data_IF_266271715811
#
_entry.id   IF_266271715811
#
_cell.length_a   1.000
_cell.length_b   1.000
_cell.length_c   1.000
_cell.angle_alpha   90.00
_cell.angle_beta   90.00
_cell.angle_gamma   90.00
#
_symmetry.space_group_name_H-M   'P 1'
#
loop_
_entity.id
_entity.type
_entity.pdbx_description
1 polymer ?
#
# COMPACT_ATOMS: atom_id res chain seq x y z
N UNK A 1 -45.25 -43.65 -21.01
CA UNK A 1 -46.22 -43.80 -20.40
C UNK A 1 -45.70 -42.79 -19.63
N UNK A 2 -45.81 -41.52 -20.11
CA UNK A 2 -46.91 -40.00 -20.85
C UNK A 2 -46.82 -39.28 -19.54
N UNK A 3 -47.12 -38.12 -19.29
CA UNK A 3 -46.95 -37.50 -20.24
C UNK A 3 -46.96 -35.70 -19.51
N UNK A 4 -46.21 -34.92 -20.18
CA UNK A 4 -46.29 -33.53 -20.94
C UNK A 4 -47.33 -33.19 -21.04
N UNK A 5 -48.08 -31.79 -20.79
CA UNK A 5 -48.38 -30.76 -21.30
C UNK A 5 -48.65 -29.39 -20.59
N UNK A 6 -47.92 -28.12 -20.62
CA UNK A 6 -47.92 -27.38 -21.85
C UNK A 6 -48.64 -26.51 -21.65
N UNK A 7 -47.91 -25.23 -21.89
CA UNK A 7 -48.28 -23.61 -22.91
C UNK A 7 -49.22 -22.38 -21.98
N UNK A 8 -48.63 -21.41 -21.53
CA UNK A 8 -48.48 -20.73 -23.29
C UNK A 8 -48.35 -19.00 -22.89
N UNK A 9 -47.57 -18.27 -23.30
CA UNK A 9 -47.82 -17.07 -24.25
C UNK A 9 -46.59 -15.87 -24.18
N UNK A 10 -45.79 -15.71 -24.60
CA UNK A 10 -46.01 -15.21 -26.29
C UNK A 10 -46.29 -13.66 -26.47
N UNK A 11 -45.02 -13.06 -27.19
CA UNK A 11 -45.53 -11.84 -28.08
C UNK A 11 -45.18 -10.58 -27.22
N UNK A 12 -43.93 -10.08 -27.94
CA UNK A 12 -43.15 -9.39 -29.03
C UNK A 12 -44.14 -8.17 -29.34
N UNK A 13 -43.22 -7.01 -29.60
CA UNK A 13 -42.99 -6.38 -30.55
C UNK A 13 -43.11 -4.59 -30.28
N UNK A 14 -42.18 -3.93 -30.95
CA UNK A 14 -42.31 -2.51 -30.95
C UNK A 14 -41.14 -1.61 -30.86
N UNK A 15 -39.83 -1.19 -30.56
CA UNK A 15 -39.74 -0.71 -32.06
C UNK A 15 -39.67 1.08 -32.20
N UNK A 16 -39.30 2.08 -31.79
CA UNK A 16 -39.23 3.47 -31.95
C UNK A 16 -38.07 4.31 -32.07
N UNK A 17 -36.85 4.24 -32.62
CA UNK A 17 -36.09 5.09 -33.19
C UNK A 17 -36.73 6.82 -33.11
N UNK A 18 -35.90 7.30 -32.34
CA UNK A 18 -36.33 8.31 -32.44
C UNK A 18 -34.94 9.59 -32.03
N UNK A 19 -34.30 10.08 -32.69
CA UNK A 19 -33.29 11.21 -32.36
C UNK A 19 -33.70 12.25 -31.59
N UNK A 20 -33.22 12.80 -30.26
CA UNK A 20 -32.90 14.23 -30.15
C UNK A 20 -31.63 14.37 -28.69
N UNK A 21 -30.93 15.38 -29.07
CA UNK A 21 -30.44 16.10 -28.18
C UNK A 21 -29.85 16.10 -26.67
N UNK A 22 -28.62 16.04 -26.59
CA UNK A 22 -27.93 16.82 -25.32
C UNK A 22 -28.81 17.02 -24.15
N UNK A 23 -28.69 16.30 -22.84
CA UNK A 23 -28.79 16.71 -21.46
C UNK A 23 -28.24 15.65 -20.56
N UNK A 24 -27.23 15.95 -19.95
CA UNK A 24 -26.70 15.70 -18.91
C UNK A 24 -28.12 15.50 -18.03
N UNK A 25 -28.48 14.68 -17.32
CA UNK A 25 -28.99 14.58 -16.01
C UNK A 25 -27.98 14.43 -14.65
N UNK A 26 -27.81 15.46 -13.96
CA UNK A 26 -27.31 15.39 -12.64
C UNK A 26 -28.03 15.48 -11.90
N UNK A 27 -28.41 13.89 -11.18
CA UNK A 27 -29.51 14.31 -10.02
C UNK A 27 -28.78 14.96 -8.78
N UNK A 28 -29.44 16.26 -7.90
CA UNK A 28 -29.05 16.87 -6.71
C UNK A 28 -28.87 15.73 -5.85
N UNK A 29 -28.03 15.20 -5.43
CA UNK A 29 -27.46 14.50 -4.31
C UNK A 29 -27.34 15.68 -3.00
N UNK A 30 -28.23 15.54 -1.83
CA UNK A 30 -28.30 16.87 -0.76
C UNK A 30 -26.74 15.46 0.08
N UNK A 31 -25.74 15.83 0.55
CA UNK A 31 -25.26 15.62 1.27
C UNK A 31 -25.51 16.06 2.76
N UNK A 32 -26.21 15.59 3.97
CA UNK A 32 -26.00 15.91 5.51
C UNK A 32 -24.88 15.78 6.40
N UNK A 33 -25.23 16.71 7.03
CA UNK A 33 -23.57 16.79 8.49
C UNK A 33 -24.39 16.07 9.45
N UNK A 34 -24.40 14.97 9.96
CA UNK A 34 -24.66 13.78 10.37
C UNK A 34 -24.80 14.74 12.47
N UNK A 35 -23.76 15.50 12.73
CA UNK A 35 -23.75 16.01 14.36
C UNK A 35 -25.33 16.85 14.99
N UNK A 36 -26.14 17.33 13.66
CA UNK A 36 -27.08 18.24 13.79
C UNK A 36 -28.50 17.61 13.66
N UNK A 37 -28.89 16.39 13.17
CA UNK A 37 -29.46 15.83 13.10
C UNK A 37 -29.87 15.34 14.76
N UNK A 38 -28.88 14.60 15.42
CA UNK A 38 -29.11 13.39 16.40
C UNK A 38 -29.71 14.81 17.72
N UNK A 39 -29.59 16.19 17.23
CA UNK A 39 -29.95 17.01 18.40
C UNK A 39 -31.40 17.18 18.90
N UNK A 40 -32.02 17.02 17.46
CA UNK A 40 -33.71 17.27 17.35
C UNK A 40 -34.20 15.66 17.51
N UNK A 41 -33.72 14.62 16.43
CA UNK A 41 -33.69 13.39 16.31
C UNK A 41 -33.62 12.45 17.85
N UNK A 42 -33.51 12.63 18.81
CA UNK A 42 -32.58 11.62 19.74
C UNK A 42 -33.22 10.47 20.29
N UNK A 43 -34.41 10.17 19.67
CA UNK A 43 -35.18 9.13 19.74
C UNK A 43 -34.43 7.93 18.47
N UNK A 44 -33.97 8.92 17.27
CA UNK A 44 -33.75 7.27 16.24
C UNK A 44 -32.35 7.20 16.16
N UNK A 45 -31.93 6.53 15.30
CA UNK A 45 -30.67 5.93 15.22
C UNK A 45 -30.32 6.50 14.53
N UNK A 46 -28.71 6.65 13.79
CA UNK A 46 -28.23 6.50 12.61
C UNK A 46 -28.65 6.44 11.42
N UNK A 47 -28.80 4.91 11.41
CA UNK A 47 -28.94 4.33 10.34
C UNK A 47 -30.37 4.32 9.91
N UNK A 48 -31.87 4.48 10.74
CA UNK A 48 -33.29 5.16 10.68
C UNK A 48 -33.09 6.79 10.67
N UNK A 49 -31.90 7.33 10.65
CA UNK A 49 -32.07 8.62 9.95
C UNK A 49 -31.60 8.69 8.75
N UNK A 50 -30.63 8.29 8.24
CA UNK A 50 -29.74 7.98 6.80
C UNK A 50 -30.54 7.31 5.52
N UNK A 51 -31.86 6.53 6.62
CA UNK A 51 -32.62 5.94 5.34
C UNK A 51 -34.13 6.86 5.14
N UNK A 52 -34.40 8.37 5.94
CA UNK A 52 -35.22 8.53 5.07
C UNK A 52 -34.98 9.80 4.03
N UNK A 53 -34.26 9.75 3.56
CA UNK A 53 -33.29 10.44 2.63
C UNK A 53 -34.65 10.61 1.55
N UNK A 54 -35.43 9.65 0.95
CA UNK A 54 -36.04 9.62 0.16
C UNK A 54 -38.05 10.01 0.55
N UNK A 55 -38.19 10.13 1.86
CA UNK A 55 -39.59 11.25 2.75
C UNK A 55 -39.04 12.67 2.97
N UNK A 56 -38.80 13.38 1.91
CA UNK A 56 -39.27 14.63 2.31
C UNK A 56 -38.97 15.19 3.93
N UNK A 57 -37.53 15.56 4.18
CA UNK A 57 -37.30 16.24 5.18
C UNK A 57 -37.85 18.32 5.12
N UNK A 58 -38.54 18.32 4.00
CA UNK A 58 -38.99 19.70 3.88
C UNK A 58 -40.47 19.75 4.75
N UNK A 59 -41.01 18.53 4.79
CA UNK A 59 -42.00 18.60 5.90
C UNK A 59 -42.03 19.16 7.34
N UNK A 60 -40.97 19.39 7.72
CA UNK A 60 -40.43 20.31 9.28
C UNK A 60 -39.42 20.93 9.29
N UNK A 61 -38.38 21.06 8.18
CA UNK A 61 -37.65 22.15 7.42
C UNK A 61 -37.87 23.01 7.04
N UNK A 62 -37.37 24.24 7.45
CA UNK A 62 -37.40 25.34 5.79
C UNK A 62 -36.03 25.54 5.27
N UNK A 63 -35.95 25.70 4.34
CA UNK A 63 -34.85 25.63 3.22
C UNK A 63 -33.78 26.28 3.87
N UNK A 64 -33.45 26.90 5.10
CA UNK A 64 -32.61 27.80 5.56
C UNK A 64 -31.82 27.24 6.97
N UNK A 65 -32.58 26.24 7.31
CA UNK A 65 -32.17 25.59 8.33
C UNK A 65 -31.36 23.83 8.19
N UNK A 66 -31.73 23.33 6.45
CA UNK A 66 -30.64 22.32 5.88
C UNK A 66 -29.60 22.85 5.10
N UNK A 67 -28.39 23.68 6.29
CA UNK A 67 -27.18 24.15 5.74
C UNK A 67 -26.43 22.89 4.84
N UNK A 68 -27.60 22.44 3.92
CA UNK A 68 -26.10 21.49 2.76
C UNK A 68 -26.23 22.15 1.24
N UNK A 69 -24.90 22.77 1.75
CA UNK A 69 -24.40 23.24 0.29
C UNK A 69 -25.14 22.30 -1.17
N UNK A 70 -26.30 22.97 -2.26
CA UNK A 70 -26.56 22.62 -3.15
C UNK A 70 -25.27 22.71 -4.07
N UNK A 71 -24.25 22.06 -3.91
CA UNK A 71 -23.34 22.40 -5.61
C UNK A 71 -23.52 21.47 -6.36
N UNK A 72 -24.30 22.45 -8.02
CA UNK A 72 -24.56 21.91 -9.40
C UNK A 72 -23.57 21.49 -9.41
N UNK A 73 -23.46 19.69 -10.00
CA UNK A 73 -22.45 18.94 -10.82
C UNK A 73 -22.72 19.18 -12.13
N UNK A 74 -22.01 20.56 -13.22
CA UNK A 74 -22.12 20.30 -14.65
C UNK A 74 -21.22 21.35 -14.92
N UNK A 75 -20.53 22.08 -14.01
CA UNK A 75 -19.15 23.33 -14.75
C UNK A 75 -18.02 23.07 -13.51
N UNK A 76 -17.58 22.40 -13.04
CA UNK A 76 -16.67 22.43 -12.05
C UNK A 76 -15.29 21.38 -13.06
N UNK A 77 -15.73 21.35 -13.99
CA UNK A 77 -14.40 20.40 -14.85
C UNK A 77 -13.13 20.95 -14.95
N UNK A 78 -13.22 22.17 -15.18
CA UNK A 78 -12.43 23.25 -14.88
C UNK A 78 -11.44 23.85 -13.70
N UNK A 79 -11.86 23.23 -12.24
CA UNK A 79 -11.84 23.80 -11.27
C UNK A 79 -11.46 22.67 -10.40
N UNK A 80 -10.68 21.91 -10.26
CA UNK A 80 -10.74 20.89 -9.18
C UNK A 80 -9.09 22.09 -7.99
N UNK A 81 -9.57 22.37 -7.75
CA UNK A 81 -9.28 23.66 -6.92
C UNK A 81 -8.27 22.61 -5.68
N UNK A 82 -7.21 23.07 -5.50
CA UNK A 82 -6.44 21.91 -4.96
C UNK A 82 -7.00 21.21 -3.47
N UNK A 83 -6.57 20.46 -2.98
CA UNK A 83 -6.51 20.06 -2.03
C UNK A 83 -5.38 20.55 -1.57
N UNK A 84 -5.24 21.49 -0.38
CA UNK A 84 -4.53 22.54 -0.22
C UNK A 84 -3.66 21.39 0.96
N UNK A 85 -3.28 19.91 0.69
CA UNK A 85 -2.14 19.60 0.82
C UNK A 85 -1.23 20.31 1.05
N UNK A 86 -0.23 20.38 1.77
CA UNK A 86 0.57 22.02 1.92
C UNK A 86 2.22 21.13 0.91
N UNK A 87 2.11 21.68 -0.09
CA UNK A 87 2.61 21.27 -0.96
C UNK A 87 3.66 22.00 -1.12
N UNK A 88 4.80 21.30 -0.49
CA UNK A 88 6.10 22.37 0.10
C UNK A 88 6.80 22.42 -0.71
N UNK A 89 7.20 23.32 -1.03
CA UNK A 89 8.73 23.76 -2.32
C UNK A 89 10.02 23.76 -1.85
N UNK A 90 10.17 24.11 -0.35
CA UNK A 90 10.91 24.06 0.79
C UNK A 90 10.93 23.40 1.76
N UNK A 91 12.16 22.65 2.66
CA UNK A 91 11.96 21.91 3.52
C UNK A 91 11.61 22.63 5.15
N UNK A 92 10.49 23.46 5.27
CA UNK A 92 10.08 23.98 5.81
C UNK A 92 9.04 23.59 6.74
N UNK A 93 8.95 22.63 6.39
CA UNK A 93 7.78 22.01 7.39
C UNK A 93 8.32 20.14 7.74
N UNK A 94 9.06 19.95 8.35
CA UNK A 94 9.64 18.58 8.36
C UNK A 94 9.42 18.31 9.51
N UNK A 95 8.51 16.86 9.69
CA UNK A 95 8.29 15.88 11.04
C UNK A 95 9.44 15.51 11.42
N UNK A 96 9.62 15.22 12.84
CA UNK A 96 11.15 14.87 13.36
C UNK A 96 10.96 13.57 12.74
N UNK A 97 12.86 13.61 12.26
CA UNK A 97 13.46 12.76 12.16
C UNK A 97 13.45 12.59 10.28
N UNK A 98 12.52 13.06 9.76
CA UNK A 98 12.65 13.17 8.21
C UNK A 98 13.40 14.54 7.67
N UNK A 99 14.06 13.86 6.44
CA UNK A 99 15.24 14.61 5.80
C UNK A 99 13.91 15.48 4.54
N UNK A 100 12.89 14.95 3.88
CA UNK A 100 12.10 15.36 3.07
C UNK A 100 10.91 15.95 4.00
N UNK A 101 9.86 16.70 2.81
CA UNK A 101 8.48 17.07 3.85
C UNK A 101 7.49 16.01 3.31
N UNK A 102 6.26 15.95 4.17
CA UNK A 102 5.92 14.65 3.73
C UNK A 102 4.94 14.76 2.25
N UNK A 103 4.58 15.92 2.00
CA UNK A 103 3.87 16.30 0.99
C UNK A 103 4.56 17.21 0.00
N UNK A 104 5.02 17.01 -1.15
CA UNK A 104 5.51 18.00 -2.57
C UNK A 104 5.53 17.98 -3.83
N UNK A 105 5.13 18.88 -4.55
CA UNK A 105 4.62 19.32 -5.85
C UNK A 105 5.37 18.44 -7.36
N UNK A 106 6.10 17.63 -6.71
CA UNK A 106 6.93 17.12 -8.10
C UNK A 106 7.98 15.95 -7.63
N UNK A 107 8.06 14.85 -8.24
CA UNK A 107 8.83 13.42 -7.99
C UNK A 107 10.24 13.66 -7.86
N UNK A 108 11.32 13.66 -6.73
CA UNK A 108 12.65 13.66 -7.14
C UNK A 108 13.48 12.70 -7.56
N UNK A 109 12.87 11.12 -7.50
CA UNK A 109 13.26 9.78 -8.28
C UNK A 109 12.64 10.00 -9.58
N UNK A 110 11.67 10.68 -10.56
CA UNK A 110 11.44 10.49 -11.71
C UNK A 110 10.64 8.97 -11.39
N UNK A 111 10.30 8.76 -12.84
CA UNK A 111 9.35 7.37 -13.11
C UNK A 111 9.90 6.36 -13.79
N UNK A 112 11.47 6.63 -13.42
CA UNK A 112 12.64 5.41 -13.96
C UNK A 112 12.45 4.30 -12.80
N UNK A 113 13.61 3.16 -13.25
CA UNK A 113 13.01 2.03 -12.58
C UNK A 113 14.18 2.74 -10.95
N UNK A 114 14.03 2.37 -9.51
CA UNK A 114 14.71 2.37 -8.97
C UNK A 114 16.15 1.78 -8.65
N UNK A 115 17.34 2.74 -8.79
CA UNK A 115 18.60 2.12 -8.38
C UNK A 115 18.20 0.93 -7.37
N UNK A 116 19.49 -0.42 -7.76
CA UNK A 116 19.75 -1.12 -6.90
C UNK A 116 21.09 -1.47 -6.53
N UNK A 117 20.76 -1.89 -5.49
CA UNK A 117 21.89 -2.24 -4.45
C UNK A 117 22.39 -3.64 -4.06
N UNK A 118 23.23 -4.04 -4.68
CA UNK A 118 24.31 -5.38 -4.61
C UNK A 118 24.33 -5.88 -3.07
N UNK A 119 23.80 -7.17 -2.77
CA UNK A 119 23.89 -8.10 -1.49
C UNK A 119 24.83 -9.37 -1.87
N UNK A 120 25.74 -9.31 -1.16
CA UNK A 120 27.06 -10.32 -1.25
C UNK A 120 26.08 -11.61 -1.33
N UNK A 121 26.55 -12.98 -2.27
CA UNK A 121 26.10 -13.99 -1.59
C UNK A 121 26.65 -14.64 -0.25
N UNK A 122 26.15 -15.66 0.06
CA UNK A 122 26.84 -15.87 1.76
C UNK A 122 25.78 -16.29 2.38
N UNK A 123 25.93 -16.90 3.79
CA UNK A 123 25.26 -17.55 4.69
C UNK A 123 24.67 -15.83 5.99
N UNK A 124 23.98 -15.82 6.66
CA UNK A 124 23.51 -14.93 6.95
C UNK A 124 22.60 -15.56 8.65
N UNK A 125 22.51 -14.93 9.72
CA UNK A 125 21.68 -15.25 10.81
C UNK A 125 20.40 -14.58 10.20
N UNK A 126 19.14 -15.75 9.94
CA UNK A 126 17.83 -15.63 9.84
C UNK A 126 17.15 -15.87 11.11
N UNK A 127 15.79 -14.55 11.43
CA UNK A 127 14.86 -14.94 12.75
C UNK A 127 15.39 -15.06 13.82
N UNK A 128 14.38 -15.04 14.86
CA UNK A 128 14.91 -15.16 16.02
C UNK A 128 14.11 -15.60 16.99
N UNK A 129 14.54 -16.29 18.16
CA UNK A 129 13.86 -17.13 19.24
C UNK A 129 12.93 -16.52 20.32
N UNK A 130 13.26 -14.95 20.01
CA UNK A 130 13.07 -13.90 21.39
C UNK A 130 11.98 -13.41 21.25
N UNK A 131 11.17 -13.75 20.30
CA UNK A 131 9.85 -12.60 20.30
C UNK A 131 8.93 -13.48 19.72
N UNK A 132 8.57 -13.70 18.31
CA UNK A 132 7.17 -14.57 18.30
C UNK A 132 7.78 -16.21 17.53
N UNK A 133 6.11 -17.11 17.60
CA UNK A 133 6.73 -18.15 17.20
C UNK A 133 6.89 -18.38 15.81
N UNK A 134 6.76 -17.64 14.91
CA UNK A 134 6.53 -17.93 13.57
C UNK A 134 8.02 -17.26 12.88
N UNK A 135 9.03 -16.57 14.17
CA UNK A 135 10.27 -16.07 13.87
C UNK A 135 10.89 -17.05 13.96
N UNK A 136 11.22 -17.74 14.58
CA UNK A 136 12.44 -18.85 15.09
C UNK A 136 11.89 -20.43 14.36
N UNK A 137 12.61 -21.36 14.57
CA UNK A 137 14.00 -21.14 15.08
C UNK A 137 14.84 -20.07 14.54
N UNK A 138 15.86 -19.83 15.45
CA UNK A 138 16.97 -18.86 14.57
C UNK A 138 17.84 -19.78 13.80
N UNK A 139 18.19 -19.32 12.68
CA UNK A 139 19.21 -20.53 11.93
C UNK A 139 19.63 -19.52 11.09
N UNK A 140 20.69 -20.50 10.70
CA UNK A 140 21.83 -20.16 9.59
C UNK A 140 21.09 -20.44 7.84
N UNK A 141 20.91 -19.03 7.47
CA UNK A 141 20.74 -19.47 5.60
C UNK A 141 21.09 -18.60 4.72
N UNK A 142 21.04 -19.16 3.11
CA UNK A 142 22.04 -18.73 2.61
C UNK A 142 21.42 -17.61 1.14
N UNK A 143 21.93 -17.34 0.63
CA UNK A 143 21.36 -16.49 -0.45
C UNK A 143 22.72 -16.76 -1.41
N UNK A 144 22.10 -16.37 -2.52
CA UNK A 144 22.66 -16.14 -3.86
C UNK A 144 23.12 -14.86 -4.10
N UNK A 145 24.02 -14.27 -4.45
CA UNK A 145 24.27 -12.70 -4.87
C UNK A 145 23.28 -12.45 -5.63
N UNK A 146 22.34 -11.38 -5.48
CA UNK A 146 21.23 -10.09 -5.69
C UNK A 146 21.53 -9.02 -5.71
N UNK A 147 20.91 -8.17 -6.68
CA UNK A 147 20.42 -6.96 -6.88
C UNK A 147 19.39 -6.56 -5.84
N UNK A 148 19.19 -5.41 -5.15
CA UNK A 148 17.76 -5.27 -4.21
C UNK A 148 17.31 -3.81 -4.56
N UNK A 149 15.73 -3.48 -4.82
CA UNK A 149 15.76 -1.75 -5.08
C UNK A 149 16.01 -1.30 -3.40
N UNK A 150 16.52 0.01 -3.95
CA UNK A 150 16.83 1.13 -2.48
C UNK A 150 15.87 0.98 -2.12
N UNK A 151 14.42 1.59 -2.58
CA UNK A 151 13.36 2.42 -2.49
C UNK A 151 12.17 1.21 -2.54
N UNK A 152 11.18 1.32 -1.97
CA UNK A 152 10.04 0.91 -2.53
C UNK A 152 9.61 1.03 -3.62
N UNK A 153 8.55 0.70 -4.72
CA UNK A 153 8.29 1.26 -5.80
C UNK A 153 7.21 2.14 -5.83
N UNK A 154 7.34 3.49 -6.05
CA UNK A 154 6.77 4.64 -6.25
C UNK A 154 5.65 4.61 -6.99
N UNK A 155 4.48 5.73 -6.44
CA UNK A 155 3.38 5.77 -7.28
C UNK A 155 3.57 6.66 -8.31
N UNK A 156 4.27 7.04 -8.94
CA UNK A 156 4.94 7.74 -9.99
C UNK A 156 5.77 6.60 -10.80
N UNK A 157 6.10 5.72 -10.78
CA UNK A 157 6.48 4.41 -10.85
C UNK A 157 5.85 3.68 -11.35
N UNK A 158 4.55 3.22 -10.61
CA UNK A 158 3.41 2.27 -10.82
C UNK A 158 2.92 2.82 -11.65
N UNK A 159 2.26 4.31 -11.99
CA UNK A 159 1.96 5.17 -12.61
C UNK A 159 2.05 4.69 -13.99
N UNK A 160 3.45 4.55 -14.31
CA UNK A 160 3.96 4.47 -15.61
C UNK A 160 3.44 3.10 -16.05
N UNK A 161 3.73 2.23 -15.15
CA UNK A 161 3.45 0.72 -15.10
C UNK A 161 2.08 0.26 -16.12
N UNK A 162 0.79 1.02 -15.58
CA UNK A 162 -0.53 1.03 -15.69
C UNK A 162 -1.01 1.84 -17.02
N UNK A 163 -0.31 3.08 -17.15
CA UNK A 163 -0.42 3.20 -18.46
C UNK A 163 0.09 2.97 -19.66
N UNK A 164 1.48 2.00 -19.34
CA UNK A 164 2.19 1.70 -20.56
C UNK A 164 1.52 -0.10 -20.53
N UNK A 165 1.20 -0.55 -19.65
CA UNK A 165 0.80 -1.97 -19.89
C UNK A 165 -0.82 -2.19 -19.85
N UNK A 166 -1.50 -1.04 -19.56
CA UNK A 166 -3.28 -1.00 -19.49
C UNK A 166 -3.57 -2.40 -18.30
N UNK A 167 -2.59 -2.05 -17.20
CA UNK A 167 -2.67 -2.85 -15.85
C UNK A 167 -4.30 -2.05 -15.06
N UNK A 168 -4.49 -2.64 -14.26
CA UNK A 168 -5.62 -2.00 -13.23
C UNK A 168 -4.82 -1.16 -12.35
N UNK A 169 -5.49 0.16 -12.40
CA UNK A 169 -5.40 1.31 -11.29
C UNK A 169 -5.64 0.52 -9.70
N UNK A 170 -4.53 0.83 -9.28
CA UNK A 170 -5.13 0.87 -7.60
C UNK A 170 -6.04 1.63 -7.00
N UNK A 171 -6.49 1.10 -6.10
CA UNK A 171 -7.92 1.96 -5.67
C UNK A 171 -7.71 3.06 -4.81
N UNK A 172 -6.80 3.98 -4.61
CA UNK A 172 -6.34 5.42 -4.23
C UNK A 172 -6.15 5.83 -5.61
N UNK A 173 -6.31 5.39 -6.38
CA UNK A 173 -5.87 6.40 -7.58
C UNK A 173 -7.13 6.58 -8.25
N UNK A 174 -7.57 8.33 -8.61
CA UNK A 174 -8.62 8.60 -9.08
C UNK A 174 -7.88 9.34 -10.60
N UNK A 175 -8.81 8.77 -11.53
CA UNK A 175 -8.71 8.62 -12.66
C UNK A 175 -7.40 8.39 -13.43
N UNK A 176 -6.98 7.11 -12.64
CA UNK A 176 -5.57 6.72 -12.79
C UNK A 176 -4.49 7.27 -12.76
N UNK A 177 -4.56 8.30 -11.78
CA UNK A 177 -3.30 8.77 -11.49
C UNK A 177 -3.00 9.20 -9.78
N UNK A 178 -2.02 8.91 -9.38
CA UNK A 178 -1.99 8.75 -7.94
C UNK A 178 -2.32 10.46 -6.96
N UNK A 179 -2.35 10.70 -5.49
CA UNK A 179 -2.95 11.14 -5.00
C UNK A 179 -1.99 12.95 -4.93
N UNK A 180 -2.15 13.91 -5.36
CA UNK A 180 -1.41 14.87 -5.54
C UNK A 180 -0.18 15.33 -4.07
N UNK A 181 1.02 15.81 -4.39
CA UNK A 181 2.28 15.31 -3.33
C UNK A 181 2.17 14.08 -3.27
N UNK A 182 2.15 13.19 -3.59
CA UNK A 182 2.41 11.37 -3.46
C UNK A 182 3.41 10.62 -4.30
N UNK A 183 3.52 11.92 -5.41
CA UNK A 183 4.45 11.15 -6.53
C UNK A 183 5.29 10.26 -6.16
N UNK A 184 6.39 10.35 -4.49
CA UNK A 184 7.12 9.47 -4.34
C UNK A 184 6.69 9.08 -3.08
N UNK A 185 5.66 8.46 -2.42
CA UNK A 185 5.31 7.90 -1.56
C UNK A 185 5.10 6.10 -2.25
N UNK A 186 5.37 5.40 -1.99
CA UNK A 186 5.24 4.16 -2.12
C UNK A 186 4.10 3.46 -2.64
N UNK A 187 3.51 2.90 -3.83
CA UNK A 187 2.34 2.19 -4.17
C UNK A 187 2.09 1.50 -3.24
N UNK A 188 0.15 1.92 -2.79
CA UNK A 188 0.07 1.26 -1.55
C UNK A 188 -1.48 0.25 -2.83
N UNK A 189 -1.91 0.05 -1.99
CA UNK A 189 -3.82 -1.08 -2.25
C UNK A 189 -3.26 -2.08 -3.57
N UNK A 190 -2.00 -2.88 -3.61
CA UNK A 190 -1.65 -3.60 -4.60
C UNK A 190 -1.76 -5.03 -3.73
N UNK A 191 -1.92 -5.95 -4.65
CA UNK A 191 -2.31 -7.38 -4.44
C UNK A 191 -0.78 -7.69 -4.62
N UNK A 192 -0.36 -9.30 -4.47
CA UNK A 192 0.90 -9.86 -4.84
C UNK A 192 1.01 -9.62 -5.95
N UNK A 193 0.29 -10.17 -6.90
CA UNK A 193 0.05 -10.22 -8.34
C UNK A 193 0.23 -9.04 -8.91
N UNK A 194 -0.22 -8.02 -8.57
CA UNK A 194 -0.19 -6.63 -9.01
C UNK A 194 1.75 -6.59 -8.68
N UNK A 195 1.96 -6.38 -7.46
CA UNK A 195 3.35 -6.06 -7.54
C UNK A 195 4.38 -7.13 -8.45
N UNK A 196 4.07 -8.64 -8.23
CA UNK A 196 4.85 -9.41 -9.41
C UNK A 196 4.43 -9.13 -10.67
N UNK A 197 3.73 -8.52 -11.35
CA UNK A 197 3.25 -7.77 -12.62
C UNK A 197 3.99 -6.66 -12.49
N UNK A 198 3.92 -5.74 -12.25
CA UNK A 198 4.69 -4.70 -12.01
C UNK A 198 6.44 -5.06 -12.57
N UNK A 199 7.23 -5.90 -10.86
CA UNK A 199 8.52 -6.49 -11.31
C UNK A 199 9.28 -6.90 -12.83
N UNK A 200 7.81 -8.14 -12.88
CA UNK A 200 8.14 -8.33 -14.18
C UNK A 200 8.35 -7.46 -15.17
N UNK A 201 7.26 -6.34 -15.42
CA UNK A 201 7.61 -5.37 -16.58
C UNK A 201 8.54 -4.58 -16.20
N UNK A 202 9.05 -4.29 -15.30
CA UNK A 202 10.57 -3.79 -15.06
C UNK A 202 11.86 -4.71 -15.37
N UNK A 203 11.61 -5.88 -15.43
CA UNK A 203 12.66 -7.05 -15.45
C UNK A 203 13.16 -7.14 -14.60
N UNK A 204 13.15 -7.45 -13.52
CA UNK A 204 12.74 -7.57 -11.92
C UNK A 204 11.73 -9.13 -11.05
N UNK A 205 12.25 -8.95 -10.41
CA UNK A 205 11.24 -9.89 -9.62
C UNK A 205 10.85 -9.35 -8.56
N UNK A 206 9.93 -10.12 -8.22
CA UNK A 206 9.71 -10.00 -6.53
C UNK A 206 11.10 -10.57 -5.48
N UNK A 207 11.71 -10.07 -4.46
CA UNK A 207 12.80 -10.88 -3.53
C UNK A 207 11.83 -11.65 -2.51
N UNK A 208 12.99 -12.87 -2.26
CA UNK A 208 12.26 -13.82 -1.56
C UNK A 208 12.03 -13.39 0.28
N UNK A 209 11.59 -13.64 0.79
CA UNK A 209 11.72 -13.61 2.24
C UNK A 209 12.99 -13.36 3.53
N UNK A 210 13.96 -14.38 2.84
CA UNK A 210 15.43 -14.71 3.05
C UNK A 210 16.19 -13.37 2.68
N UNK A 211 16.00 -12.91 1.18
CA UNK A 211 16.55 -12.31 0.51
C UNK A 211 16.24 -11.08 1.17
N UNK A 212 15.20 -10.68 1.18
CA UNK A 212 14.72 -9.09 2.13
C UNK A 212 15.50 -9.29 3.16
N UNK A 213 15.24 -10.31 4.29
CA UNK A 213 15.66 -10.14 5.57
C UNK A 213 17.35 -9.76 5.82
N UNK A 214 17.98 -10.78 4.69
CA UNK A 214 19.28 -10.45 4.84
C UNK A 214 19.44 -9.37 4.45
N UNK A 215 18.87 -8.42 3.33
CA UNK A 215 19.29 -6.83 2.75
C UNK A 215 19.23 -5.92 4.52
N UNK A 216 17.81 -6.06 4.92
CA UNK A 216 17.51 -5.43 6.17
C UNK A 216 18.84 -5.76 7.40
N UNK A 217 18.93 -6.96 7.79
CA UNK A 217 19.87 -7.36 8.73
C UNK A 217 21.69 -6.93 8.60
N UNK A 218 22.26 -6.75 7.13
CA UNK A 218 23.59 -6.93 6.98
C UNK A 218 23.83 -8.18 7.70
N UNK A 219 25.29 -8.34 8.10
CA UNK A 219 26.09 -9.56 8.38
C UNK A 219 25.71 -9.48 9.86
N UNK A 220 25.79 -8.73 10.45
CA UNK A 220 25.60 -9.01 11.76
C UNK A 220 24.42 -9.24 13.21
N UNK A 221 23.59 -9.97 11.69
CA UNK A 221 21.98 -9.57 12.50
C UNK A 221 21.45 -8.62 13.24
N UNK A 222 21.81 -7.47 12.70
CA UNK A 222 20.89 -6.76 13.81
C UNK A 222 19.61 -6.52 13.99
N UNK A 223 18.50 -6.27 14.79
CA UNK A 223 17.05 -6.11 14.82
C UNK A 223 16.44 -5.16 14.16
N UNK A 224 17.09 -4.36 13.64
CA UNK A 224 16.22 -2.65 12.62
C UNK A 224 17.80 -2.86 11.44
N UNK A 225 17.41 -2.08 10.80
CA UNK A 225 18.41 -2.32 9.87
C UNK A 225 19.45 -0.98 10.29
N UNK A 226 19.14 0.24 10.80
CA UNK A 226 20.01 1.14 11.52
C UNK A 226 20.68 0.44 12.85
N UNK A 227 20.60 -0.49 13.57
CA UNK A 227 20.98 -1.59 14.02
C UNK A 227 20.35 -2.06 15.26
N UNK A 228 20.57 -2.42 17.04
CA UNK A 228 19.97 -3.15 17.37
C UNK A 228 18.63 -2.55 18.40
N UNK A 229 18.53 -1.21 17.86
CA UNK A 229 17.66 -0.50 19.24
C UNK A 229 16.82 0.21 18.29
N UNK A 230 15.58 0.08 19.12
CA UNK A 230 14.23 0.87 18.09
C UNK A 230 14.73 2.35 17.91
N UNK A 231 14.35 3.02 17.20
CA UNK A 231 14.59 4.45 16.85
C UNK A 231 13.41 5.31 16.33
N UNK A 232 12.43 5.62 17.33
CA UNK A 232 11.67 6.09 16.31
C UNK A 232 11.37 7.08 15.46
N UNK A 233 12.24 8.30 15.58
CA UNK A 233 12.47 8.90 14.23
C UNK A 233 13.52 8.40 13.17
N UNK A 234 13.88 7.56 13.05
CA UNK A 234 14.60 6.43 12.03
C UNK A 234 13.59 5.90 11.10
N UNK A 235 12.15 5.73 11.20
CA UNK A 235 11.28 4.97 10.67
C UNK A 235 9.74 5.78 10.44
N UNK A 236 9.13 5.44 9.04
CA UNK A 236 7.24 5.94 9.11
C UNK A 236 6.60 4.72 10.47
N UNK A 237 6.04 4.61 11.34
CA UNK A 237 5.67 3.81 12.69
C UNK A 237 4.36 4.14 13.54
N UNK A 238 3.60 3.45 13.84
CA UNK A 238 2.24 4.15 14.52
C UNK A 238 3.10 4.69 15.80
N UNK A 239 4.24 3.97 16.45
CA UNK A 239 4.48 4.64 17.53
C UNK A 239 4.82 6.03 16.90
N UNK A 240 5.40 6.45 16.19
CA UNK A 240 6.02 7.62 15.44
C UNK A 240 4.99 8.52 15.27
N UNK A 241 3.63 8.04 14.54
CA UNK A 241 2.13 8.89 14.79
C UNK A 241 1.61 8.61 15.85
N UNK A 242 1.47 7.96 16.69
CA UNK A 242 1.33 8.29 18.21
C UNK A 242 2.29 9.60 18.98
N UNK A 243 3.57 9.53 19.19
CA UNK A 243 4.17 10.08 19.34
C UNK A 243 3.60 11.83 18.88
N UNK A 244 3.39 11.90 17.69
CA UNK A 244 3.01 12.94 17.26
C UNK A 244 1.65 13.53 17.30
N UNK A 245 0.71 12.77 18.05
CA UNK A 245 -0.41 12.77 18.18
C UNK A 245 -1.12 13.27 16.53
N UNK A 246 -0.65 12.69 15.84
CA UNK A 246 -1.22 12.87 14.32
C UNK A 246 -1.57 11.63 13.56
N UNK A 247 -2.58 11.71 12.90
CA UNK A 247 -3.37 10.35 11.71
C UNK A 247 -1.91 10.49 11.08
N UNK A 248 -1.40 8.70 10.85
CA UNK A 248 -0.56 8.51 9.98
C UNK A 248 -1.14 8.08 8.59
N UNK A 249 0.24 8.00 7.76
CA UNK A 249 0.10 8.06 6.89
C UNK A 249 1.34 7.22 6.13
N UNK A 250 1.43 6.79 4.76
CA UNK A 250 2.96 6.98 4.17
C UNK A 250 3.61 8.12 4.05
N UNK A 251 5.11 8.25 3.80
CA UNK A 251 5.67 9.14 3.63
C UNK A 251 6.77 8.89 2.30
N UNK A 252 7.37 9.90 1.75
CA UNK A 252 8.03 9.85 0.53
C UNK A 252 9.05 8.51 0.84
N UNK A 253 9.11 8.06 -0.07
CA UNK A 253 10.62 6.62 0.13
C UNK A 253 12.15 7.63 0.23
N UNK A 254 12.64 6.98 1.24
CA UNK A 254 13.85 7.99 1.50
C UNK A 254 13.92 8.70 2.37
N UNK A 255 12.63 8.76 3.21
CA UNK A 255 12.25 10.32 4.40
C UNK A 255 13.13 10.05 5.05
N UNK A 256 14.00 8.97 6.23
CA UNK A 256 14.33 8.75 6.89
C UNK A 256 16.02 8.32 6.99
N UNK A 257 16.81 9.23 6.71
CA UNK A 257 18.44 9.03 6.64
C UNK A 257 19.08 8.11 7.41
N UNK A 258 18.38 8.62 8.96
CA UNK A 258 19.31 7.78 9.74
C UNK A 258 18.25 6.15 9.71
N UNK A 259 17.46 5.77 9.30
CA UNK A 259 16.84 4.84 9.29
C UNK A 259 17.23 3.73 8.11
N UNK A 260 18.11 4.17 6.97
CA UNK A 260 18.88 3.17 6.24
C UNK A 260 19.61 1.99 6.53
N UNK A 261 20.09 0.94 6.10
CA UNK A 261 20.60 0.18 6.38
C UNK A 261 22.05 0.70 5.96
N UNK A 262 23.08 0.28 6.36
CA UNK A 262 24.75 0.41 6.22
C UNK A 262 25.19 0.69 4.55
N UNK A 263 24.36 -0.11 3.86
CA UNK A 263 24.51 -0.50 2.53
C UNK A 263 23.09 1.13 1.83
N UNK A 264 23.01 1.44 2.34
CA UNK A 264 22.33 2.39 1.98
C UNK A 264 20.74 2.08 1.33
N UNK A 265 19.98 1.03 1.97
CA UNK A 265 18.58 0.48 1.48
C UNK A 265 17.76 1.49 3.15
N UNK A 266 16.64 2.05 2.35
CA UNK A 266 15.42 2.46 2.89
C UNK A 266 14.34 2.07 3.41
N UNK A 267 13.79 2.42 4.34
CA UNK A 267 12.12 1.82 5.07
C UNK A 267 12.17 0.34 4.91
N UNK A 268 13.16 -0.43 5.00
CA UNK A 268 13.02 -2.10 5.44
C UNK A 268 12.74 -1.92 6.65
N UNK A 269 11.82 -1.33 7.46
CA UNK A 269 11.63 -1.06 8.21
C UNK A 269 10.55 -0.01 8.79
N UNK A 270 9.24 0.01 8.49
CA UNK A 270 8.00 0.86 8.39
C UNK A 270 7.37 0.92 6.97
N UNK A 271 6.85 2.39 6.99
CA UNK A 271 6.39 2.84 5.55
C UNK A 271 5.17 1.93 5.18
N UNK A 272 5.44 0.75 4.32
CA UNK A 272 4.71 -0.46 3.93
C UNK A 272 4.97 -1.52 4.11
N UNK A 273 4.30 -2.32 4.87
CA UNK A 273 4.47 -4.41 4.50
C UNK A 273 4.84 -3.99 2.65
N UNK A 274 5.97 -5.02 2.79
CA UNK A 274 6.54 -5.43 1.22
C UNK A 274 5.80 -6.85 0.65
N UNK A 275 5.65 -7.07 -0.39
CA UNK A 275 5.17 -7.90 -0.59
C UNK A 275 6.62 -9.51 -0.96
N UNK A 276 6.96 -10.29 -0.71
CA UNK A 276 7.79 -10.87 -1.23
C UNK A 276 7.54 -12.18 -2.31
N UNK A 277 8.13 -12.98 -2.98
CA UNK A 277 7.96 -14.18 -3.78
C UNK A 277 7.74 -15.47 -2.59
N UNK A 278 8.13 -15.62 -1.64
CA UNK A 278 8.23 -16.95 -0.86
C UNK A 278 6.31 -17.10 -0.47
N UNK A 279 6.13 -18.23 -0.07
CA UNK A 279 5.29 -19.06 0.20
C UNK A 279 5.43 -18.45 1.96
N UNK A 280 4.38 -18.64 2.64
CA UNK A 280 4.35 -18.31 4.36
C UNK A 280 4.56 -19.67 4.92
N UNK A 281 5.77 -20.40 4.63
CA UNK A 281 6.09 -21.62 5.72
C UNK A 281 6.79 -21.42 6.93
N UNK A 282 6.50 -22.70 7.40
CA UNK A 282 7.35 -22.82 9.05
C UNK A 282 8.67 -22.71 8.88
N UNK A 283 9.93 -22.13 9.63
CA UNK A 283 11.48 -22.02 9.47
C UNK A 283 11.98 -23.28 9.55
N UNK A 284 12.33 -23.66 9.63
CA UNK A 284 13.61 -24.85 9.06
C UNK A 284 13.55 -25.59 10.60
N UNK A 285 13.25 -26.86 11.32
CA UNK A 285 12.85 -27.02 12.86
C UNK A 285 11.78 -26.73 13.95
N UNK A 286 11.13 -25.11 12.72
CA UNK A 286 9.37 -25.06 13.03
C UNK A 286 8.72 -26.27 13.60
N UNK A 287 8.18 -26.50 14.68
CA UNK A 287 6.95 -27.62 14.85
C UNK A 287 5.69 -27.48 14.96
N UNK A 288 5.65 -25.39 14.64
CA UNK A 288 4.27 -25.07 14.76
C UNK A 288 3.30 -25.32 13.75
N UNK A 289 2.00 -25.61 13.69
CA UNK A 289 0.88 -25.87 12.49
C UNK A 289 0.21 -24.86 12.67
N UNK A 290 -0.01 -24.54 11.72
CA UNK A 290 -1.43 -23.50 11.69
C UNK A 290 -1.70 -23.87 10.33
N UNK A 291 -3.23 -23.39 9.95
CA UNK A 291 -3.78 -23.50 8.74
C UNK A 291 -3.42 -21.97 7.45
N UNK A 292 -2.32 -21.24 8.12
CA UNK A 292 -1.89 -20.35 7.20
C UNK A 292 -0.48 -20.84 6.47
N UNK A 293 0.26 -22.17 6.82
CA UNK A 293 1.42 -22.64 6.32
C UNK A 293 0.82 -23.27 5.20
N UNK A 294 0.20 -22.68 3.94
CA UNK A 294 -0.40 -22.79 2.69
C UNK A 294 -0.25 -22.13 1.54
N UNK A 295 0.06 -22.36 0.38
CA UNK A 295 0.43 -22.30 -0.74
C UNK A 295 -0.30 -21.03 -1.21
N UNK A 296 -1.50 -20.59 -0.54
CA UNK A 296 -2.26 -19.63 -0.81
C UNK A 296 -1.24 -18.22 -0.46
N UNK A 297 -1.46 -18.29 0.63
CA UNK A 297 -0.44 -16.59 1.08
C UNK A 297 1.13 -16.52 0.83
N UNK A 298 1.06 -15.46 0.57
CA UNK A 298 2.67 -15.19 0.69
C UNK A 298 3.18 -14.26 2.01
N UNK A 299 4.39 -13.99 1.81
CA UNK A 299 4.49 -13.14 3.22
C UNK A 299 4.72 -12.21 2.62
N UNK A 300 4.66 -11.17 3.61
CA UNK A 300 5.30 -9.69 3.74
C UNK A 300 6.02 -8.86 4.95
N UNK A 301 7.04 -8.22 4.15
CA UNK A 301 8.20 -7.94 5.68
C UNK A 301 8.09 -6.56 5.92
N UNK A 302 9.02 -5.57 6.87
CA UNK A 302 9.20 -5.04 7.30
C UNK A 302 8.36 -3.72 8.17
N UNK A 303 7.02 -4.38 8.44
CA UNK A 303 5.80 -3.45 8.78
C UNK A 303 5.57 -2.17 7.89
N UNK A 304 4.73 -1.70 8.27
CA UNK A 304 4.19 -0.33 7.99
C UNK A 304 3.71 0.79 8.74
N UNK A 305 3.10 2.08 8.15
CA UNK A 305 3.08 3.39 8.77
C UNK A 305 1.93 3.06 9.87
N UNK A 306 0.98 1.68 9.98
CA UNK A 306 0.02 1.44 10.54
C UNK A 306 -0.28 0.03 10.48
N UNK A 307 -0.28 -0.86 11.73
CA UNK A 307 0.20 -2.24 11.82
C UNK A 307 -0.46 -2.24 13.49
N UNK A 308 -1.14 -1.93 14.31
CA UNK A 308 -1.82 -1.81 15.42
C UNK A 308 -3.10 -3.68 15.60
N UNK A 309 -3.11 -4.34 14.30
CA UNK A 309 -3.86 -5.22 14.27
C UNK A 309 -3.72 -6.70 14.58
N UNK A 310 -2.48 -6.75 14.58
CA UNK A 310 -1.74 -8.58 14.66
C UNK A 310 -0.89 -8.21 16.00
N UNK A 311 -0.42 -7.46 15.98
CA UNK A 311 0.55 -6.52 16.92
C UNK A 311 0.87 -5.57 17.77
N UNK A 312 0.54 -5.60 19.55
CA UNK A 312 0.83 -4.60 20.26
C UNK A 312 1.35 -3.17 19.40
N UNK A 313 0.32 -2.40 19.67
CA UNK A 313 0.73 -1.36 18.12
C UNK A 313 2.21 -1.06 18.38
N UNK A 314 2.67 -1.36 16.74
CA UNK A 314 4.29 -0.80 16.35
C UNK A 314 5.33 -1.61 17.03
N UNK A 315 4.76 -2.74 17.01
CA UNK A 315 6.10 -3.78 17.14
C UNK A 315 6.55 -4.27 15.42
N UNK A 316 6.21 -3.88 14.82
CA UNK A 316 6.14 -4.36 13.33
C UNK A 316 7.81 -3.93 12.75
N UNK A 317 8.48 -3.25 13.09
CA UNK A 317 9.46 -2.28 12.10
C UNK A 317 10.31 -3.62 12.46
N UNK A 318 11.32 -5.06 13.49
CA UNK A 318 12.15 -5.24 13.55
C UNK A 318 12.60 -6.08 11.95
N UNK A 319 13.52 -6.32 11.61
CA UNK A 319 13.54 -7.10 10.44
C UNK A 319 13.69 -8.28 9.97
N UNK A 320 13.09 -9.20 11.04
CA UNK A 320 12.83 -10.37 11.06
C UNK A 320 11.65 -10.15 11.00
N UNK A 321 10.52 -10.08 11.31
CA UNK A 321 8.94 -9.73 11.41
C UNK A 321 9.02 -10.32 10.31
N UNK A 322 7.72 -10.72 9.93
CA UNK A 322 6.69 -11.41 9.29
C UNK A 322 5.31 -11.43 9.15
N UNK A 323 4.39 -10.92 8.14
CA UNK A 323 3.22 -11.59 8.24
C UNK A 323 2.71 -12.32 6.71
N UNK A 324 1.49 -12.65 6.73
CA UNK A 324 0.84 -13.11 5.87
C UNK A 324 -0.48 -13.19 5.37
N UNK A 325 -0.73 -12.71 4.32
CA UNK A 325 -1.79 -12.74 3.38
C UNK A 325 -2.16 -13.45 2.29
N UNK A 326 -3.28 -13.87 1.62
CA UNK A 326 -3.80 -13.94 0.17
C UNK A 326 -3.19 -13.07 -0.83
N UNK A 327 -2.62 -13.72 -1.74
CA UNK A 327 -2.03 -13.40 -2.92
C UNK A 327 -3.05 -12.33 -3.50
N UNK A 328 -4.32 -12.10 -3.20
CA UNK A 328 -5.20 -11.83 -3.68
C UNK A 328 -5.51 -10.13 -2.80
N UNK A 329 -5.06 -10.27 -1.51
CA UNK A 329 -5.38 -9.13 -0.71
C UNK A 329 -4.74 -8.19 -1.14
N UNK A 330 -5.03 -7.01 -0.45
CA UNK A 330 -4.76 -5.42 -0.70
C UNK A 330 -5.32 -5.05 0.45
N UNK A 331 -4.28 -3.93 0.68
CA UNK A 331 -4.72 -2.53 1.78
C UNK A 331 -3.59 -1.40 1.29
N UNK A 332 -4.58 -0.42 2.10
CA UNK A 332 -3.80 0.93 2.08
C UNK A 332 -2.27 0.64 2.83
N UNK A 333 -1.45 -0.17 3.18
CA UNK A 333 -0.36 -0.49 3.71
C UNK A 333 0.27 -1.41 3.24
N UNK A 334 0.24 -2.15 1.74
CA UNK A 334 0.82 -3.27 1.54
C UNK A 334 1.31 -2.71 0.45
N UNK A 335 2.52 -2.41 0.41
CA UNK A 335 3.46 -2.09 -1.22
C UNK A 335 4.45 -3.22 -1.34
N UNK A 336 5.78 -3.01 -1.97
CA UNK A 336 6.31 -4.07 -2.71
C UNK A 336 7.82 -3.23 -2.98
N UNK A 337 8.87 -3.90 -2.83
CA UNK A 337 9.85 -3.84 -3.92
C UNK A 337 10.52 -4.91 -4.67
N UNK A 338 10.96 -4.36 -5.78
CA UNK A 338 12.09 -5.77 -6.68
C UNK A 338 12.93 -5.93 -5.90
N UNK A 339 13.31 -7.09 -6.80
CA UNK A 339 14.84 -7.51 -6.63
C UNK A 339 15.47 -8.46 -8.00
N UNK A 340 16.66 -8.43 -8.25
CA UNK A 340 17.14 -8.94 -9.53
C UNK A 340 18.43 -10.16 -9.31
N UNK A 341 17.99 -10.75 -10.21
CA UNK A 341 19.19 -11.95 -9.98
C UNK A 341 20.31 -11.45 -10.65
N UNK A 342 21.97 -11.65 -9.74
CA UNK A 342 23.21 -11.11 -11.07
C UNK A 342 23.14 -12.52 -11.50
N UNK A 343 23.40 -11.49 -12.99
CA UNK A 343 23.70 -12.94 -14.08
C UNK A 343 25.50 -13.69 -13.39
N UNK A 344 25.52 -14.87 -13.59
CA UNK A 344 27.09 -15.45 -13.25
C UNK A 344 27.95 -14.64 -14.13
N UNK A 345 28.66 -14.02 -13.45
CA UNK A 345 30.04 -13.31 -14.05
C UNK A 345 30.74 -14.40 -14.66
N UNK A 346 30.62 -14.69 -15.79
CA UNK A 346 31.70 -15.54 -16.32
C UNK A 346 33.33 -15.52 -15.84
N UNK A 347 33.78 -16.45 -14.61
CA UNK A 347 35.14 -16.52 -14.06
C UNK A 347 35.92 -16.61 -15.37
N UNK A 348 35.89 -15.60 -16.42
CA UNK A 348 37.26 -15.49 -16.98
C UNK A 348 38.80 -15.70 -16.50
N UNK A 349 39.19 -16.91 -15.99
CA UNK A 349 40.40 -16.83 -15.55
C UNK A 349 41.45 -16.32 -16.44
N UNK A 350 41.89 -14.96 -15.94
CA UNK A 350 42.98 -14.32 -16.68
C UNK A 350 44.06 -15.18 -16.58
N UNK A 351 44.52 -15.75 -17.68
CA UNK A 351 46.03 -16.82 -17.65
C UNK A 351 46.89 -15.82 -17.73
N UNK A 352 48.01 -15.97 -16.51
CA UNK A 352 49.15 -15.16 -15.91
C UNK A 352 49.85 -15.84 -17.32
N UNK A 353 50.86 -14.80 -17.70
CA UNK A 353 51.94 -14.73 -18.89
C UNK A 353 53.11 -14.40 -17.89
#
# INVERSE_FOLDING_TARGET
MESLSVYLHGALFLGVSLFWSAGLFAEDVAVLNNDSCLSCHSTMSHDAIASIIEANCAECHTAPDITGETNRVSAHLDALDEVDLPLHTNNSDLLPGMAIPQYYRGSRLGGDANDMLRIEAGPFTRGTDNRLPDEGPEHIANTTAYLIDRYEVTNLQYKKFITTTKHNSPDHFENRTYPPGKADHPVVNVTWNDADAYCTWAGKRLPDDKEWEKAARSADARRFPWGSKFQMHNANTPQRWGSLKKEGDTTPVGAFEKGASPRGLYDMSGNVWEWTSSQYEPYPGNTRRTENYDENYKTLKGGSWWDCSFYSCGMSAPSFNRAFFLKTTKNNSFGFRCAQDVGAAVLTAGTVK
#
